data_IF_901233204971
#
_entry.id   IF_901233204971
#
_cell.length_a   1.000
_cell.length_b   1.000
_cell.length_c   1.000
_cell.angle_alpha   90.00
_cell.angle_beta   90.00
_cell.angle_gamma   90.00
#
_symmetry.space_group_name_H-M   'P 1'
#
loop_
_entity.id
_entity.type
_entity.pdbx_description
1 polymer ?
#
# COMPACT_ATOMS: atom_id res chain seq x y z
N UNK A 1 -2.12 0.84 36.83
CA UNK A 1 -2.20 1.85 35.87
C UNK A 1 -1.30 1.34 34.89
N UNK A 2 -2.27 0.81 33.77
CA UNK A 2 -2.11 0.84 32.57
C UNK A 2 -1.60 2.17 31.78
N UNK A 3 -1.19 2.47 31.71
CA UNK A 3 -0.86 4.16 30.58
C UNK A 3 -1.33 3.68 29.32
N UNK A 4 -2.79 3.83 28.49
CA UNK A 4 -2.88 3.39 27.30
C UNK A 4 -1.92 4.38 26.97
N UNK A 5 -0.74 3.71 26.08
CA UNK A 5 0.11 5.03 25.11
C UNK A 5 -1.04 4.53 23.61
N UNK A 6 -1.79 5.48 23.90
CA UNK A 6 -2.70 5.69 22.02
C UNK A 6 -1.56 6.52 21.78
N UNK A 7 -0.59 5.55 20.86
CA UNK A 7 -0.01 6.00 19.34
C UNK A 7 -1.13 6.87 18.86
N UNK A 8 -0.81 8.15 18.78
CA UNK A 8 -1.75 9.24 18.43
C UNK A 8 -0.96 9.03 17.10
N UNK A 9 -1.37 8.95 16.02
CA UNK A 9 -0.98 8.70 14.62
C UNK A 9 -1.16 9.76 14.27
N UNK A 10 0.08 10.46 13.54
CA UNK A 10 -0.68 12.10 13.07
C UNK A 10 -1.88 11.80 12.06
N UNK A 11 -2.97 12.48 12.36
CA UNK A 11 -3.57 12.99 10.80
C UNK A 11 -2.76 12.80 10.03
N UNK A 12 -2.94 12.78 8.60
CA UNK A 12 -2.66 13.47 7.64
C UNK A 12 -2.76 14.68 8.22
N UNK A 13 -1.59 15.77 7.95
CA UNK A 13 -2.17 17.29 7.98
C UNK A 13 -2.52 17.93 6.99
N UNK A 14 -3.50 17.66 6.42
CA UNK A 14 -4.25 17.94 5.33
C UNK A 14 -5.25 18.55 5.71
N UNK A 15 -5.20 19.33 5.84
CA UNK A 15 -7.02 20.37 5.85
C UNK A 15 -7.13 20.49 4.39
N UNK A 16 -7.24 19.38 3.78
CA UNK A 16 -7.74 18.92 2.54
C UNK A 16 -9.04 18.71 2.42
N UNK A 17 -9.80 19.79 1.54
CA UNK A 17 -11.17 19.69 1.19
C UNK A 17 -11.18 18.04 1.44
N UNK A 18 -12.98 17.21 1.66
CA UNK A 18 -13.28 16.66 1.13
C UNK A 18 -13.24 15.90 -0.26
N UNK A 19 -13.71 17.18 -1.30
CA UNK A 19 -13.71 17.03 -2.85
C UNK A 19 -12.03 16.55 -3.19
N UNK A 20 -10.98 17.43 -2.65
CA UNK A 20 -9.83 16.74 -2.70
C UNK A 20 -8.91 15.71 -2.65
N UNK A 21 -9.54 15.15 -1.54
CA UNK A 21 -9.39 13.90 -0.89
C UNK A 21 -10.32 13.09 -1.82
N UNK A 22 -10.88 12.80 -2.21
CA UNK A 22 -11.25 12.15 -2.94
C UNK A 22 -10.67 12.24 -4.69
N UNK A 23 -10.79 13.01 -5.15
CA UNK A 23 -9.55 13.48 -6.18
C UNK A 23 -8.43 12.33 -5.79
N UNK A 24 -7.68 12.47 -4.95
CA UNK A 24 -6.30 12.52 -5.05
C UNK A 24 -6.67 10.37 -4.67
N UNK A 25 -7.94 10.14 -3.67
CA UNK A 25 -7.82 8.70 -4.29
C UNK A 25 -8.25 7.81 -5.10
N UNK A 26 -8.72 8.58 -6.10
CA UNK A 26 -9.29 8.38 -7.28
C UNK A 26 -8.11 8.20 -8.65
N UNK A 27 -7.02 9.36 -8.45
CA UNK A 27 -5.92 9.35 -8.82
C UNK A 27 -4.68 7.84 -8.47
N UNK A 28 -4.50 7.51 -7.08
CA UNK A 28 -4.17 6.36 -6.72
C UNK A 28 -4.51 5.34 -6.95
N UNK A 29 -5.91 5.28 -7.29
CA UNK A 29 -6.40 3.83 -7.53
C UNK A 29 -6.49 3.80 -8.96
N UNK A 30 -6.26 4.89 -9.95
CA UNK A 30 -6.01 4.42 -11.13
C UNK A 30 -4.57 3.73 -11.45
N UNK A 31 -3.37 4.61 -10.91
CA UNK A 31 -2.31 4.45 -10.37
C UNK A 31 -2.18 2.97 -9.83
N UNK A 32 -2.99 2.55 -9.25
CA UNK A 32 -2.86 1.04 -9.00
C UNK A 32 -2.96 0.31 -9.49
N UNK A 33 -4.32 0.40 -10.35
CA UNK A 33 -4.94 -0.03 -11.93
C UNK A 33 -3.69 -0.30 -13.10
N UNK A 34 -3.43 0.80 -13.33
CA UNK A 34 -2.06 0.67 -14.17
C UNK A 34 -0.65 0.53 -13.75
N UNK A 35 -0.50 0.18 -12.70
CA UNK A 35 0.60 -1.27 -11.89
C UNK A 35 -0.08 -2.47 -11.98
N UNK A 36 -0.98 -3.02 -12.10
CA UNK A 36 -1.68 -4.05 -12.37
C UNK A 36 -1.98 -4.48 -13.46
N UNK A 37 -2.43 -3.40 -14.22
CA UNK A 37 -2.63 -4.03 -16.08
C UNK A 37 -1.71 -4.42 -16.46
N UNK A 38 -1.34 -5.73 -16.99
CA UNK A 38 -0.40 -6.49 -17.61
C UNK A 38 -0.35 -6.51 -19.35
N UNK A 39 -1.39 -5.62 -19.96
CA UNK A 39 -1.72 -5.91 -21.28
C UNK A 39 -2.07 -7.28 -22.02
N UNK A 40 -2.01 -8.35 -20.77
CA UNK A 40 -1.84 -9.07 -21.61
C UNK A 40 -0.66 -10.04 -21.81
N UNK A 41 0.73 -9.13 -21.59
CA UNK A 41 2.15 -9.84 -21.68
C UNK A 41 2.19 -10.89 -21.02
N UNK A 42 3.19 -11.76 -21.33
CA UNK A 42 3.38 -13.01 -20.53
C UNK A 42 5.04 -12.23 -19.41
N UNK A 43 4.04 -12.49 -17.94
CA UNK A 43 4.69 -11.53 -17.40
C UNK A 43 6.19 -13.07 -16.36
N UNK A 44 7.73 -12.51 -16.34
CA UNK A 44 8.09 -13.21 -15.47
C UNK A 44 7.52 -13.58 -13.84
N UNK A 45 7.92 -14.08 -13.02
CA UNK A 45 7.40 -13.68 -11.43
C UNK A 45 8.05 -12.80 -10.86
N UNK A 46 9.32 -12.16 -11.44
CA UNK A 46 9.96 -11.04 -10.31
C UNK A 46 9.33 -10.02 -10.71
N UNK A 47 8.78 -9.62 -12.38
CA UNK A 47 8.37 -9.02 -12.94
C UNK A 47 7.29 -8.57 -12.33
N UNK A 48 5.86 -9.79 -12.01
CA UNK A 48 4.83 -9.82 -11.46
C UNK A 48 5.17 -9.10 -9.58
N UNK A 49 5.85 -9.85 -9.09
CA UNK A 49 5.89 -9.12 -7.62
C UNK A 49 6.54 -7.63 -7.87
N UNK A 50 7.83 -7.31 -8.79
CA UNK A 50 7.57 -5.70 -8.34
C UNK A 50 6.37 -4.95 -9.07
N UNK A 51 5.63 -5.60 -9.71
CA UNK A 51 4.35 -5.07 -9.25
C UNK A 51 3.19 -4.62 -7.99
N UNK A 52 3.24 -5.74 -8.01
CA UNK A 52 2.70 -5.73 -6.55
C UNK A 52 2.94 -5.20 -5.33
N UNK A 53 4.36 -4.69 -5.61
CA UNK A 53 4.95 -4.14 -4.59
C UNK A 53 4.89 -2.59 -5.38
N UNK A 54 5.00 -2.51 -6.06
CA UNK A 54 4.56 -0.84 -6.71
C UNK A 54 3.25 -0.56 -5.85
N UNK A 55 2.16 -1.22 -6.72
CA UNK A 55 0.57 -0.85 -6.21
C UNK A 55 0.44 -1.20 -4.65
N UNK A 56 1.65 -1.73 -4.00
CA UNK A 56 1.27 -1.96 -2.27
C UNK A 56 1.83 -0.21 -1.88
N UNK A 57 2.22 0.32 -2.45
CA UNK A 57 2.36 1.28 -1.71
C UNK A 57 1.55 2.81 -1.76
N UNK A 58 0.91 2.67 -3.10
CA UNK A 58 -0.30 3.59 -3.88
C UNK A 58 -1.32 2.95 -2.51
N UNK A 59 -1.40 1.67 -2.41
CA UNK A 59 -2.60 1.01 -1.61
C UNK A 59 -2.46 1.90 -0.13
N UNK A 60 -1.58 1.79 0.05
CA UNK A 60 -0.53 2.52 1.54
C UNK A 60 -1.36 3.84 2.01
N UNK A 61 -1.09 5.04 0.54
CA UNK A 61 -1.38 5.97 0.86
C UNK A 61 -2.59 6.30 0.59
N UNK A 62 -3.82 5.38 -0.29
CA UNK A 62 -5.49 5.32 0.07
C UNK A 62 -5.37 4.87 1.21
N UNK A 63 -5.23 3.85 1.98
CA UNK A 63 -5.21 3.72 3.23
C UNK A 63 -5.30 4.99 4.00
N UNK A 64 -4.28 5.90 4.30
CA UNK A 64 -4.23 6.83 5.15
C UNK A 64 -5.08 7.91 4.89
N UNK A 65 -5.64 8.25 3.60
CA UNK A 65 -6.79 8.91 3.22
C UNK A 65 -8.12 8.71 3.95
N UNK A 66 -8.81 7.35 3.47
CA UNK A 66 -9.57 6.40 3.44
C UNK A 66 -9.99 6.28 5.00
N UNK A 67 -9.40 6.08 5.49
CA UNK A 67 -9.27 5.27 7.18
C UNK A 67 -8.86 6.01 8.38
N UNK A 68 -9.31 6.04 9.45
CA UNK A 68 -9.21 6.69 10.36
C UNK A 68 -8.62 5.81 11.84
N UNK A 69 -8.26 5.95 13.11
CA UNK A 69 -7.49 5.48 13.91
C UNK A 69 -7.69 3.86 14.13
N UNK A 70 -7.75 2.87 14.63
CA UNK A 70 -7.49 2.03 14.24
C UNK A 70 -7.44 1.38 13.06
N UNK A 71 -8.41 1.62 12.18
CA UNK A 71 -8.40 0.68 10.89
C UNK A 71 -7.27 0.95 9.89
N UNK A 72 -6.79 2.35 9.93
CA UNK A 72 -5.53 2.83 9.98
C UNK A 72 -4.50 1.95 9.54
N UNK A 73 -3.92 1.63 11.00
CA UNK A 73 -3.48 0.62 11.92
C UNK A 73 -3.32 -0.77 10.80
N UNK A 74 -4.64 -1.60 10.70
CA UNK A 74 -4.67 -2.81 10.48
C UNK A 74 -3.98 -2.61 9.02
N UNK A 75 -4.81 -1.68 8.19
CA UNK A 75 -4.23 -1.14 6.72
C UNK A 75 -2.38 -1.17 6.54
N UNK A 76 -2.57 -0.46 7.52
CA UNK A 76 -0.50 0.42 7.69
C UNK A 76 0.15 -1.38 7.46
N UNK A 77 -0.11 -2.34 8.79
CA UNK A 77 0.08 -3.45 8.98
C UNK A 77 0.37 -4.82 7.56
N UNK A 78 -0.98 -4.45 7.50
CA UNK A 78 -0.91 -5.33 5.36
C UNK A 78 -0.50 -4.92 5.04
N UNK A 79 -0.14 -3.45 4.54
CA UNK A 79 0.77 -3.44 3.07
C UNK A 79 1.82 -3.67 3.30
N UNK A 80 2.59 -2.81 4.86
CA UNK A 80 4.01 -4.05 5.56
C UNK A 80 4.06 -5.26 5.32
N UNK A 81 2.66 -6.35 5.56
CA UNK A 81 3.20 -7.41 5.48
C UNK A 81 3.31 -8.16 4.04
N UNK A 82 2.30 -7.78 3.38
CA UNK A 82 2.24 -7.64 1.51
C UNK A 82 4.45 -7.29 1.14
N UNK A 83 4.46 -6.26 1.47
CA UNK A 83 6.41 -5.46 1.35
C UNK A 83 7.30 -6.58 1.83
N UNK A 84 6.94 -7.30 2.81
CA UNK A 84 7.66 -8.13 3.28
C UNK A 84 7.60 -9.67 2.75
N UNK A 85 6.91 -10.24 2.41
CA UNK A 85 6.44 -11.30 1.80
C UNK A 85 7.09 -11.24 0.25
N UNK A 86 6.24 -9.90 -0.58
CA UNK A 86 7.10 -9.74 -1.42
C UNK A 86 8.66 -10.37 -1.48
N UNK A 87 9.64 -9.35 -0.49
CA UNK A 87 10.82 -9.35 -0.33
C UNK A 87 11.75 -10.14 0.04
N UNK A 88 10.60 -11.43 0.65
CA UNK A 88 11.13 -13.00 1.03
C UNK A 88 10.93 -13.77 -0.15
N UNK A 89 9.74 -13.72 -1.26
CA UNK A 89 9.76 -14.16 -2.53
C UNK A 89 11.16 -14.11 -3.37
N UNK A 90 11.49 -12.72 -3.27
CA UNK A 90 12.13 -12.07 -3.84
C UNK A 90 13.55 -13.41 -4.05
N UNK A 91 13.94 -12.77 -2.99
CA UNK A 91 15.46 -13.43 -1.78
C UNK A 91 14.97 -14.83 -2.36
N UNK A 92 14.28 -15.42 -2.20
CA UNK A 92 14.30 -17.01 -2.15
C UNK A 92 14.43 -17.36 -4.18
N UNK A 93 13.57 -16.50 -4.72
CA UNK A 93 14.04 -16.75 -6.10
C UNK A 93 15.38 -16.39 -6.83
N UNK A 94 16.14 -15.58 -5.91
CA UNK A 94 17.25 -15.08 -6.72
C UNK A 94 18.34 -16.19 -5.86
N UNK A 95 17.76 -16.38 -5.12
CA UNK A 95 18.68 -17.86 -4.59
C UNK A 95 18.82 -18.79 -5.53
N UNK A 96 17.64 -19.38 -6.01
CA UNK A 96 17.62 -20.54 -6.88
C UNK A 96 17.97 -20.25 -8.22
N UNK A 97 18.03 -18.85 -9.08
CA UNK A 97 18.48 -18.93 -10.12
C UNK A 97 19.92 -18.71 -10.27
#
# INVERSE_FOLDING_TARGET
MIENNIIRFPRPDDDLASETRMAQVARLAEDVAEQMDTGGAPMDILGLLGRIEQASAALWEIGQLTTSGAERLKFHELCVNVQVMISRIRATLERTA
#
